data_IF_911675126968
#
_entry.id   IF_911675126968
#
_cell.length_a   1.000
_cell.length_b   1.000
_cell.length_c   1.000
_cell.angle_alpha   90.00
_cell.angle_beta   90.00
_cell.angle_gamma   90.00
#
_symmetry.space_group_name_H-M   'P 1'
#
loop_
_entity.id
_entity.type
_entity.pdbx_description
1 polymer ?
#
# COMPACT_ATOMS: atom_id res chain seq x y z
N UNK A 1 56.47 30.01 -11.17
CA UNK A 1 56.60 30.06 -12.57
C UNK A 1 56.04 28.46 -13.06
N UNK A 2 55.36 28.09 -14.07
CA UNK A 2 54.40 27.27 -14.81
C UNK A 2 54.78 25.93 -13.99
N UNK A 3 52.66 25.89 -13.42
CA UNK A 3 51.33 25.31 -14.76
C UNK A 3 51.27 24.00 -14.94
N UNK A 4 49.84 23.57 -14.06
CA UNK A 4 49.58 22.42 -14.00
C UNK A 4 48.32 22.29 -15.29
N UNK A 5 47.80 21.54 -15.88
CA UNK A 5 46.94 21.89 -16.98
C UNK A 5 45.76 21.42 -16.34
N UNK A 6 44.55 21.73 -16.99
CA UNK A 6 42.89 22.22 -16.63
C UNK A 6 42.46 20.95 -17.68
N UNK A 7 41.72 20.22 -17.41
CA UNK A 7 40.99 19.43 -18.82
C UNK A 7 39.91 20.25 -18.25
N UNK A 8 38.98 20.57 -19.43
CA UNK A 8 37.71 21.08 -19.91
C UNK A 8 37.16 19.99 -20.57
N UNK A 9 35.91 19.68 -20.02
CA UNK A 9 35.18 18.67 -21.06
C UNK A 9 33.97 19.32 -21.08
N UNK A 10 33.48 20.11 -22.20
CA UNK A 10 32.58 20.68 -22.41
C UNK A 10 31.64 18.83 -23.37
N UNK A 11 30.54 19.15 -23.10
CA UNK A 11 29.74 18.43 -23.71
C UNK A 11 28.22 18.65 -24.69
N UNK A 12 27.90 19.70 -25.44
CA UNK A 12 27.36 19.30 -26.47
C UNK A 12 25.74 19.51 -25.97
N UNK A 13 24.72 20.84 -26.34
CA UNK A 13 23.73 21.00 -26.51
C UNK A 13 23.51 19.95 -27.68
N UNK A 14 22.25 19.55 -27.80
CA UNK A 14 21.65 19.56 -29.27
C UNK A 14 20.67 19.47 -28.58
N UNK A 15 19.83 20.04 -30.17
CA UNK A 15 18.44 20.79 -30.61
C UNK A 15 17.84 19.73 -31.12
N UNK A 16 16.04 20.76 -31.21
CA UNK A 16 15.11 19.74 -32.11
C UNK A 16 14.88 19.49 -33.49
N UNK A 17 14.26 18.29 -33.51
CA UNK A 17 13.53 18.41 -35.03
C UNK A 17 11.96 18.57 -34.71
N UNK A 18 11.42 19.31 -35.12
CA UNK A 18 10.14 19.49 -35.96
C UNK A 18 9.05 18.27 -36.44
N UNK A 19 8.52 17.42 -36.18
CA UNK A 19 7.18 17.52 -37.17
C UNK A 19 5.80 17.66 -36.74
N UNK A 20 5.48 18.53 -37.49
CA UNK A 20 3.96 19.24 -37.40
C UNK A 20 3.15 17.78 -38.04
N UNK A 21 1.63 17.81 -36.71
CA UNK A 21 1.25 17.01 -37.00
C UNK A 21 0.10 16.78 -35.83
N UNK A 22 -1.33 17.57 -36.72
CA UNK A 22 -2.08 17.89 -35.00
C UNK A 22 -2.12 16.58 -34.29
N UNK A 23 -1.71 16.83 -33.12
CA UNK A 23 -1.78 16.00 -32.29
C UNK A 23 -1.97 16.41 -30.80
N UNK A 24 -2.46 17.04 -29.51
CA UNK A 24 -2.16 17.64 -28.37
C UNK A 24 -0.87 17.07 -27.59
N UNK A 25 0.00 17.67 -27.93
CA UNK A 25 1.58 17.64 -27.44
C UNK A 25 1.31 17.80 -25.89
N UNK A 26 1.33 16.63 -25.03
CA UNK A 26 1.29 16.70 -23.40
C UNK A 26 2.13 15.60 -22.55
N UNK A 27 2.55 14.45 -23.80
CA UNK A 27 3.13 13.42 -22.76
C UNK A 27 4.47 13.28 -23.93
N UNK A 28 5.55 14.33 -24.09
CA UNK A 28 6.64 13.54 -23.84
C UNK A 28 7.32 12.95 -22.63
N UNK A 29 7.68 11.46 -22.99
CA UNK A 29 8.48 11.01 -21.96
C UNK A 29 10.13 11.69 -21.95
N UNK A 30 10.46 11.88 -20.20
CA UNK A 30 11.91 12.82 -20.33
C UNK A 30 12.55 12.33 -21.75
N UNK A 31 13.65 12.86 -22.10
CA UNK A 31 14.54 12.50 -23.65
C UNK A 31 15.02 11.49 -23.49
N UNK A 32 14.06 10.44 -24.29
CA UNK A 32 14.76 9.22 -24.64
C UNK A 32 15.75 8.78 -23.65
N UNK A 33 15.95 8.03 -23.70
CA UNK A 33 16.50 6.96 -22.10
C UNK A 33 17.77 6.40 -23.08
N UNK A 34 19.28 6.64 -22.91
CA UNK A 34 20.11 5.93 -23.71
C UNK A 34 20.15 4.24 -23.26
N UNK A 35 18.84 4.36 -23.41
CA UNK A 35 18.67 2.48 -22.84
C UNK A 35 17.37 1.96 -23.13
N UNK A 36 17.30 1.27 -24.14
CA UNK A 36 16.31 0.93 -24.62
C UNK A 36 15.48 -0.37 -23.49
N UNK A 37 15.81 -0.54 -22.88
CA UNK A 37 14.96 -1.73 -21.73
C UNK A 37 14.39 -0.73 -21.05
N UNK A 38 14.80 0.45 -20.77
CA UNK A 38 14.34 1.94 -19.53
C UNK A 38 13.17 2.14 -20.55
N UNK A 39 12.89 2.87 -21.90
CA UNK A 39 11.92 3.05 -22.63
C UNK A 39 11.15 2.31 -22.82
N UNK A 40 11.16 1.13 -22.81
CA UNK A 40 10.35 -0.55 -23.11
C UNK A 40 9.56 -0.27 -21.75
N UNK A 41 9.67 0.05 -20.61
CA UNK A 41 9.27 -0.12 -19.04
C UNK A 41 8.38 1.22 -19.05
N UNK A 42 8.86 2.35 -19.19
CA UNK A 42 8.19 3.72 -19.65
C UNK A 42 6.94 3.71 -20.15
N UNK A 43 7.03 3.41 -21.74
CA UNK A 43 6.19 2.68 -22.50
C UNK A 43 4.97 1.43 -21.84
N UNK A 44 5.20 0.18 -21.33
CA UNK A 44 4.66 -0.48 -20.42
C UNK A 44 3.65 0.48 -19.72
N UNK A 45 4.26 1.20 -18.80
CA UNK A 45 3.47 1.86 -17.54
C UNK A 45 2.57 2.68 -18.64
N UNK A 46 3.14 3.71 -19.01
CA UNK A 46 2.29 4.37 -19.80
C UNK A 46 1.11 3.42 -20.79
N UNK A 47 1.13 2.89 -21.23
CA UNK A 47 0.17 1.62 -21.87
C UNK A 47 -0.36 1.21 -20.64
N UNK A 48 -0.27 0.70 -19.40
CA UNK A 48 -0.80 0.66 -18.66
C UNK A 48 -2.05 1.48 -17.39
N UNK A 49 -1.39 2.72 -17.93
CA UNK A 49 -1.94 3.94 -16.69
C UNK A 49 -2.27 4.91 -17.79
N UNK A 50 -3.38 5.15 -18.55
CA UNK A 50 -3.80 6.17 -19.27
C UNK A 50 -4.41 7.18 -18.13
N UNK A 51 -4.43 6.69 -16.79
CA UNK A 51 -4.03 7.95 -15.74
C UNK A 51 -3.39 9.24 -15.68
N UNK A 52 -2.05 8.75 -15.82
CA UNK A 52 -1.27 9.34 -15.88
C UNK A 52 -0.67 10.45 -17.02
N UNK A 53 -1.77 9.92 -18.78
CA UNK A 53 -1.77 10.81 -19.54
C UNK A 53 -3.26 12.02 -18.77
N UNK A 54 -4.16 11.47 -18.37
CA UNK A 54 -5.14 12.42 -18.07
C UNK A 54 -4.77 13.43 -17.02
N UNK A 55 -3.66 13.18 -16.09
CA UNK A 55 -3.25 13.70 -15.33
C UNK A 55 -1.97 14.82 -16.28
N UNK A 56 -1.67 14.32 -16.85
CA UNK A 56 -0.63 15.74 -17.43
C UNK A 56 -1.50 16.85 -18.72
N UNK A 57 -2.56 16.23 -18.58
CA UNK A 57 -4.04 17.00 -19.43
C UNK A 57 -4.66 18.01 -18.87
N UNK A 58 -4.85 17.68 -17.48
CA UNK A 58 -5.50 18.57 -16.13
C UNK A 58 -4.26 19.39 -15.33
N UNK A 59 -3.34 19.53 -15.84
CA UNK A 59 -2.26 20.34 -15.42
C UNK A 59 -0.82 21.03 -16.85
N UNK A 60 -1.80 21.84 -17.76
CA UNK A 60 -1.34 21.96 -18.77
C UNK A 60 0.12 22.89 -18.53
N UNK A 61 0.19 23.58 -17.30
CA UNK A 61 1.21 24.53 -17.55
C UNK A 61 2.34 23.51 -16.71
N UNK A 62 2.88 22.55 -16.07
CA UNK A 62 3.37 21.81 -15.52
C UNK A 62 3.67 20.46 -16.66
N UNK A 63 5.09 20.60 -16.99
CA UNK A 63 5.61 19.25 -17.37
C UNK A 63 5.52 17.96 -17.09
N UNK A 64 4.47 16.74 -17.57
CA UNK A 64 4.84 15.90 -16.85
C UNK A 64 6.70 15.02 -16.81
N UNK A 65 6.97 14.33 -15.87
CA UNK A 65 8.17 13.87 -16.04
C UNK A 65 7.91 12.20 -15.35
N UNK A 66 8.05 11.55 -16.43
CA UNK A 66 8.38 9.67 -16.03
C UNK A 66 10.00 9.90 -16.22
N UNK A 67 10.90 8.99 -14.74
CA UNK A 67 11.77 8.69 -14.76
C UNK A 67 12.27 7.59 -14.21
N UNK A 68 12.98 6.62 -14.51
CA UNK A 68 13.63 5.75 -13.83
C UNK A 68 15.09 6.13 -12.92
N UNK A 69 14.14 5.68 -11.51
CA UNK A 69 14.92 6.18 -10.45
C UNK A 69 15.61 5.37 -9.93
N UNK A 70 15.63 3.53 -10.03
CA UNK A 70 15.89 2.36 -9.95
C UNK A 70 15.86 1.60 -10.78
N UNK A 71 16.62 0.92 -11.03
CA UNK A 71 16.57 -0.20 -12.19
C UNK A 71 16.86 -1.65 -11.20
N UNK A 72 16.05 -3.00 -11.46
CA UNK A 72 16.05 -4.02 -10.39
C UNK A 72 17.80 -4.95 -10.29
N UNK A 73 17.72 -4.86 -9.28
CA UNK A 73 19.12 -5.48 -8.54
C UNK A 73 19.48 -6.79 -8.61
N UNK A 74 19.61 -7.68 -9.29
CA UNK A 74 19.19 -9.54 -8.82
C UNK A 74 20.08 -9.77 -7.98
N UNK A 75 21.04 -8.80 -7.24
CA UNK A 75 21.65 -9.40 -5.73
C UNK A 75 20.85 -8.67 -5.14
N UNK A 76 19.86 -8.41 -4.78
CA UNK A 76 19.01 -7.42 -3.53
C UNK A 76 17.76 -8.47 -3.11
N UNK A 77 17.90 -8.69 -1.58
CA UNK A 77 16.86 -9.94 -0.79
C UNK A 77 15.54 -9.39 -1.06
N UNK A 78 14.90 -7.78 -0.99
CA UNK A 78 13.83 -7.55 -1.46
C UNK A 78 13.69 -7.59 -2.88
N UNK A 79 12.36 -8.20 -2.89
CA UNK A 79 11.55 -8.32 -4.19
C UNK A 79 11.41 -6.73 -5.09
N UNK A 80 11.11 -5.92 -4.64
CA UNK A 80 10.67 -4.94 -5.24
C UNK A 80 12.33 -4.11 -5.51
N UNK A 81 13.09 -4.14 -4.64
CA UNK A 81 14.49 -4.24 -4.95
C UNK A 81 14.90 -4.83 -6.58
N UNK A 82 15.06 -6.50 -6.39
CA UNK A 82 15.35 -7.36 -7.07
C UNK A 82 14.84 -7.35 -8.59
N UNK A 83 13.56 -7.25 -8.70
CA UNK A 83 12.73 -7.46 -9.58
C UNK A 83 11.95 -6.17 -10.18
N UNK A 84 11.77 -4.97 -9.68
CA UNK A 84 11.55 -4.00 -10.06
C UNK A 84 11.81 -2.99 -10.71
N UNK A 85 11.76 -2.40 -11.64
CA UNK A 85 12.02 -0.85 -12.07
C UNK A 85 11.37 0.39 -11.16
N UNK A 86 12.04 1.10 -10.42
CA UNK A 86 11.26 2.70 -9.77
C UNK A 86 11.41 3.21 -10.50
N UNK A 87 9.60 3.92 -10.80
CA UNK A 87 9.41 5.20 -11.80
C UNK A 87 8.91 5.62 -11.28
N UNK A 88 9.90 7.01 -10.93
CA UNK A 88 8.92 8.00 -10.73
C UNK A 88 8.36 9.02 -11.53
N UNK A 89 7.04 9.70 -11.33
CA UNK A 89 6.07 9.79 -11.96
C UNK A 89 5.49 11.39 -11.31
N UNK A 90 5.63 12.40 -11.79
CA UNK A 90 5.83 13.67 -11.29
C UNK A 90 5.96 15.10 -12.09
N UNK A 91 5.88 16.43 -11.73
CA UNK A 91 5.65 17.15 -12.98
C UNK A 91 6.91 18.30 -12.21
N UNK A 92 7.43 18.92 -13.60
CA UNK A 92 8.61 20.09 -13.69
C UNK A 92 7.62 21.04 -12.97
N UNK A 93 8.20 21.68 -11.56
CA UNK A 93 7.61 22.85 -11.62
C UNK A 93 8.54 24.47 -12.03
N UNK A 94 8.18 25.22 -13.10
CA UNK A 94 8.89 26.29 -13.32
C UNK A 94 9.14 27.55 -12.90
N UNK A 95 9.60 27.48 -11.61
CA UNK A 95 8.79 28.47 -10.08
C UNK A 95 10.22 29.72 -10.25
N UNK A 96 10.94 29.87 -11.56
CA UNK A 96 12.21 30.68 -11.51
C UNK A 96 13.80 30.19 -10.35
N UNK A 97 13.65 29.56 -9.97
CA UNK A 97 14.58 28.75 -9.15
C UNK A 97 14.78 26.85 -9.29
N UNK A 98 15.57 26.68 -9.60
CA UNK A 98 16.15 25.46 -9.19
C UNK A 98 15.31 24.01 -10.11
N UNK A 99 14.40 24.36 -10.62
CA UNK A 99 13.51 23.25 -11.56
C UNK A 99 12.96 22.18 -10.56
N UNK A 100 12.38 22.26 -9.69
CA UNK A 100 12.43 21.49 -8.98
C UNK A 100 11.17 20.69 -9.00
N UNK A 101 10.82 19.03 -8.86
CA UNK A 101 10.52 18.28 -9.29
C UNK A 101 9.05 17.46 -7.96
N UNK A 102 7.83 17.84 -8.49
CA UNK A 102 7.40 17.50 -7.57
C UNK A 102 6.80 16.31 -7.80
N UNK A 103 7.18 14.78 -6.76
CA UNK A 103 6.91 13.66 -6.61
C UNK A 103 4.92 13.48 -6.56
N UNK A 104 4.41 13.14 -7.70
CA UNK A 104 3.47 12.90 -7.49
C UNK A 104 3.22 11.07 -7.12
N UNK A 105 3.99 10.12 -7.98
CA UNK A 105 3.82 8.79 -7.18
C UNK A 105 5.16 8.27 -8.17
N UNK A 106 5.10 6.83 -7.44
CA UNK A 106 6.36 6.07 -7.37
C UNK A 106 5.47 4.72 -7.90
N UNK A 107 5.98 4.50 -8.95
CA UNK A 107 5.30 2.91 -9.29
C UNK A 107 6.44 2.76 -9.94
N UNK A 108 6.20 0.90 -9.46
CA UNK A 108 7.61 -0.28 -9.69
C UNK A 108 7.01 -1.17 -10.73
N UNK A 109 7.52 -1.10 -11.83
CA UNK A 109 7.49 -1.97 -12.85
C UNK A 109 7.82 -3.15 -12.88
N UNK A 110 7.67 -4.28 -13.01
CA UNK A 110 8.68 -5.54 -12.94
C UNK A 110 9.33 -5.60 -14.54
N UNK A 111 10.18 -6.56 -14.20
CA UNK A 111 11.18 -6.24 -15.24
C UNK A 111 11.08 -6.83 -16.40
N UNK A 112 10.07 -7.88 -16.42
CA UNK A 112 9.49 -8.59 -17.29
C UNK A 112 8.08 -8.16 -17.97
N UNK A 113 7.80 -6.78 -17.79
CA UNK A 113 6.64 -6.25 -17.71
C UNK A 113 5.27 -7.08 -17.39
N UNK A 114 5.31 -7.63 -16.34
CA UNK A 114 3.69 -8.36 -16.28
C UNK A 114 3.24 -7.93 -14.90
N UNK A 115 3.77 -7.02 -14.82
CA UNK A 115 2.97 -6.41 -13.13
C UNK A 115 3.51 -5.33 -12.73
N UNK A 116 2.80 -4.17 -12.42
CA UNK A 116 2.78 -2.96 -12.11
C UNK A 116 2.55 -2.91 -10.61
N UNK A 117 3.29 -1.97 -9.76
CA UNK A 117 2.57 -2.05 -8.51
C UNK A 117 2.41 -0.05 -8.34
N UNK A 118 2.01 0.37 -7.22
CA UNK A 118 1.90 1.26 -6.79
C UNK A 118 2.38 2.04 -5.36
N UNK A 119 3.90 2.63 -5.47
CA UNK A 119 4.29 2.93 -3.99
C UNK A 119 3.60 3.88 -3.52
N UNK A 120 3.11 3.65 -1.45
CA UNK A 120 2.84 4.76 -1.23
C UNK A 120 4.03 5.58 -0.63
N UNK A 121 3.97 6.89 -0.81
CA UNK A 121 5.24 8.08 -0.42
C UNK A 121 5.71 8.14 0.56
N UNK A 122 4.56 8.00 1.78
CA UNK A 122 4.92 7.87 3.45
C UNK A 122 5.86 6.44 3.72
N UNK A 123 5.21 5.46 3.19
CA UNK A 123 6.23 4.52 2.94
C UNK A 123 7.10 3.67 2.19
N UNK A 124 8.12 4.04 1.27
CA UNK A 124 8.87 3.98 0.13
C UNK A 124 8.91 2.17 0.08
N UNK A 125 8.58 1.83 1.38
CA UNK A 125 8.54 -0.25 0.69
C UNK A 125 7.06 -0.72 1.17
N UNK A 126 5.91 0.12 0.82
CA UNK A 126 4.55 -0.31 0.98
C UNK A 126 4.01 0.03 -0.39
N UNK A 127 3.32 -1.48 -0.94
CA UNK A 127 2.80 -1.04 -2.50
C UNK A 127 1.13 -1.83 -2.42
N UNK A 128 0.92 -1.60 -3.40
CA UNK A 128 -0.68 -1.88 -3.49
C UNK A 128 -0.30 -2.33 -5.57
N UNK A 129 -1.74 -3.27 -5.81
CA UNK A 129 -1.40 -3.38 -7.31
C UNK A 129 -1.69 -2.38 -7.89
N UNK A 130 -1.70 -2.11 -9.30
CA UNK A 130 -2.19 -1.29 -10.07
C UNK A 130 -3.96 -1.11 -10.34
N UNK A 131 -4.09 -2.17 -10.09
CA UNK A 131 -5.36 -2.67 -9.89
C UNK A 131 -6.41 -1.70 -8.88
N UNK A 132 -5.84 -1.92 -7.67
CA UNK A 132 -6.18 -1.28 -6.35
C UNK A 132 -6.25 0.00 -6.58
N UNK A 133 -4.97 1.08 -6.84
CA UNK A 133 -4.58 2.07 -7.19
C UNK A 133 -5.86 2.51 -8.07
N UNK A 134 -5.99 1.80 -8.92
CA UNK A 134 -6.96 2.39 -9.81
C UNK A 134 -8.22 2.85 -9.10
N UNK A 135 -8.75 1.59 -8.28
CA UNK A 135 -9.95 1.26 -7.98
C UNK A 135 -10.47 2.12 -6.57
N UNK A 136 -9.35 2.32 -5.93
CA UNK A 136 -9.41 3.31 -4.53
C UNK A 136 -8.17 4.47 -3.91
N UNK A 137 -7.12 4.71 -5.03
CA UNK A 137 -6.11 5.55 -4.71
C UNK A 137 -6.63 6.38 -5.55
N UNK A 138 -6.45 6.33 -7.07
CA UNK A 138 -6.69 7.72 -7.91
C UNK A 138 -8.27 7.75 -8.29
N UNK A 139 -9.38 7.49 -7.46
CA UNK A 139 -10.68 7.32 -7.53
C UNK A 139 -11.37 7.13 -6.08
N UNK A 140 -10.75 8.58 -5.54
CA UNK A 140 -10.96 9.17 -4.22
C UNK A 140 -12.72 8.57 -3.54
N UNK A 141 -12.66 8.11 -2.22
CA UNK A 141 -13.97 7.91 -2.13
C UNK A 141 -14.89 8.97 -1.91
N UNK A 142 -16.21 9.43 -1.92
CA UNK A 142 -17.13 10.08 -2.81
C UNK A 142 -17.65 10.85 -1.25
N UNK A 143 -17.19 12.10 -0.72
CA UNK A 143 -17.72 12.27 0.46
C UNK A 143 -18.81 11.80 1.12
N UNK A 144 -18.85 11.72 2.60
CA UNK A 144 -19.70 10.90 2.88
C UNK A 144 -20.47 9.18 2.48
N UNK A 145 -19.74 8.73 1.51
CA UNK A 145 -19.84 7.71 1.39
C UNK A 145 -18.76 6.43 1.86
N UNK A 146 -19.03 5.61 2.03
CA UNK A 146 -18.09 4.81 2.76
C UNK A 146 -17.74 3.26 2.42
N UNK A 147 -16.63 3.66 1.52
CA UNK A 147 -16.05 2.19 0.45
C UNK A 147 -15.46 0.87 1.44
N UNK A 148 -15.71 1.05 2.26
CA UNK A 148 -15.07 -0.11 3.13
C UNK A 148 -13.95 -0.30 2.99
N UNK A 149 -13.03 0.24 2.32
CA UNK A 149 -11.83 -0.40 1.52
C UNK A 149 -10.48 -0.25 3.03
N UNK A 150 -9.89 -0.98 3.45
CA UNK A 150 -8.50 -1.33 3.96
C UNK A 150 -7.21 -0.81 3.21
N UNK A 151 -6.24 0.50 3.17
CA UNK A 151 -5.43 0.53 2.43
C UNK A 151 -4.36 0.82 4.05
N UNK A 152 -3.42 -0.24 3.92
CA UNK A 152 -2.63 0.44 4.66
C UNK A 152 -1.35 1.38 4.48
N UNK A 153 -1.26 2.66 4.95
CA UNK A 153 -0.48 3.48 4.81
C UNK A 153 -1.50 4.81 4.42
N UNK A 154 -2.34 4.42 3.75
CA UNK A 154 -3.21 5.39 3.14
C UNK A 154 -4.38 5.93 4.01
N UNK A 155 -5.81 4.82 4.05
CA UNK A 155 -6.55 5.40 4.38
C UNK A 155 -7.19 3.68 5.10
N UNK A 156 -8.43 4.17 6.41
CA UNK A 156 -9.69 2.61 6.21
C UNK A 156 -11.15 3.61 5.92
N UNK A 157 -11.42 3.62 4.64
CA UNK A 157 -12.16 4.07 4.29
C UNK A 157 -12.45 5.26 4.31
N UNK A 158 -13.12 6.18 4.89
CA UNK A 158 -12.69 8.00 5.00
C UNK A 158 -11.58 8.20 5.77
N UNK A 159 -11.33 7.18 7.07
CA UNK A 159 -10.55 7.62 7.60
C UNK A 159 -9.04 7.58 7.45
N UNK A 160 -8.42 9.11 7.26
CA UNK A 160 -7.05 9.38 6.48
C UNK A 160 -5.94 9.12 7.53
N UNK A 161 -4.60 8.97 7.00
CA UNK A 161 -3.49 9.10 8.24
C UNK A 161 -3.33 10.81 8.80
N UNK A 162 -4.13 11.45 8.62
CA UNK A 162 -3.43 12.41 9.27
C UNK A 162 -5.36 13.24 9.88
N UNK A 163 -6.67 12.03 9.45
CA UNK A 163 -7.50 12.52 10.08
C UNK A 163 -7.63 12.90 12.06
N UNK A 164 -8.38 13.71 12.28
CA UNK A 164 -8.29 13.88 13.99
C UNK A 164 -9.81 13.38 14.21
N UNK A 165 -10.21 13.43 15.78
CA UNK A 165 -11.27 12.91 16.10
C UNK A 165 -12.57 13.62 15.37
N UNK A 166 -12.61 15.00 15.51
CA UNK A 166 -13.04 15.84 14.99
C UNK A 166 -13.39 15.75 13.35
N UNK A 167 -12.86 15.23 12.29
CA UNK A 167 -12.95 14.23 11.22
C UNK A 167 -13.64 13.36 11.20
N UNK A 168 -13.44 12.41 11.83
CA UNK A 168 -14.10 11.20 12.56
C UNK A 168 -15.75 11.38 12.34
N UNK A 169 -15.72 12.34 13.34
CA UNK A 169 -16.95 13.33 13.88
C UNK A 169 -18.01 13.52 12.72
N UNK A 170 -17.05 14.09 11.46
CA UNK A 170 -17.57 14.89 10.47
C UNK A 170 -18.00 13.41 9.59
N UNK A 171 -17.36 12.54 9.35
CA UNK A 171 -17.81 11.37 8.50
C UNK A 171 -18.61 10.00 9.30
N UNK A 172 -18.75 10.13 10.36
CA UNK A 172 -19.44 8.97 10.80
C UNK A 172 -20.46 10.29 11.75
N UNK A 173 -20.53 10.83 12.05
CA UNK A 173 -21.31 11.62 13.29
C UNK A 173 -21.14 11.06 14.54
N UNK A 174 -21.29 12.15 15.07
CA UNK A 174 -20.50 11.65 16.71
C UNK A 174 -21.29 10.99 17.78
N UNK A 175 -22.84 10.48 17.29
CA UNK A 175 -23.74 9.55 18.06
C UNK A 175 -23.33 7.95 17.23
N UNK A 176 -22.32 8.43 16.67
CA UNK A 176 -21.89 6.38 15.73
C UNK A 176 -20.06 6.45 16.02
N UNK A 177 -19.68 7.33 17.06
CA UNK A 177 -18.54 7.36 18.00
C UNK A 177 -18.84 6.86 19.38
N UNK A 178 -17.56 5.96 20.00
CA UNK A 178 -17.71 5.77 21.57
C UNK A 178 -16.34 6.27 21.33
N UNK A 179 -15.67 7.08 23.00
CA UNK A 179 -14.81 6.50 23.56
C UNK A 179 -14.20 5.32 24.51
N UNK A 180 -13.23 4.36 23.84
CA UNK A 180 -13.14 2.86 24.75
C UNK A 180 -11.69 3.07 25.38
N UNK A 181 -11.21 2.67 26.43
CA UNK A 181 -9.97 2.00 26.68
C UNK A 181 -9.34 1.05 26.30
N UNK A 182 -8.68 0.59 25.76
CA UNK A 182 -8.14 -0.60 25.41
C UNK A 182 -6.90 -1.51 25.98
N UNK A 183 -7.10 -1.98 26.21
CA UNK A 183 -5.61 -2.50 26.94
C UNK A 183 -4.34 -3.46 25.73
N UNK A 184 -3.16 -3.72 26.37
CA UNK A 184 -2.74 -4.28 24.88
C UNK A 184 -2.22 -5.82 26.28
N UNK A 185 -1.17 -6.10 25.31
CA UNK A 185 -1.17 -7.93 25.50
C UNK A 185 -0.52 -7.74 27.26
N UNK A 186 -0.98 -8.66 27.88
CA UNK A 186 -0.75 -8.61 29.65
C UNK A 186 -1.50 -7.60 30.65
N UNK A 187 -2.17 -6.54 29.91
CA UNK A 187 -2.57 -5.29 30.23
C UNK A 187 -1.64 -4.33 30.45
N UNK A 188 -0.34 -4.54 30.09
CA UNK A 188 0.80 -3.48 30.06
C UNK A 188 0.76 -1.81 29.62
N UNK A 189 -0.06 -2.15 28.22
CA UNK A 189 -0.36 -0.80 27.93
C UNK A 189 -1.61 -0.36 28.04
N UNK A 190 -2.14 0.83 28.03
CA UNK A 190 -3.70 1.20 28.00
C UNK A 190 -3.87 2.36 26.67
N UNK A 191 -4.41 1.91 26.05
CA UNK A 191 -4.87 2.90 24.54
C UNK A 191 -6.40 3.27 25.08
N UNK A 192 -6.48 5.06 25.38
CA UNK A 192 -7.23 5.67 24.74
C UNK A 192 -7.70 5.72 23.45
N UNK A 193 -8.92 4.79 22.85
CA UNK A 193 -9.44 4.75 21.02
C UNK A 193 -10.18 5.46 20.96
N UNK A 194 -10.92 5.79 19.83
CA UNK A 194 -12.08 5.80 19.03
C UNK A 194 -12.96 4.70 18.77
N UNK A 195 -13.70 4.15 19.04
CA UNK A 195 -15.07 2.85 18.25
C UNK A 195 -15.71 4.07 17.47
N UNK A 196 -15.88 3.12 16.29
CA UNK A 196 -16.86 3.46 15.12
C UNK A 196 -17.67 2.17 15.24
N UNK A 197 -19.30 2.99 14.86
CA UNK A 197 -20.15 2.39 14.57
C UNK A 197 -20.20 1.08 16.20
N UNK A 198 -20.04 1.62 17.32
CA UNK A 198 -20.23 0.54 18.56
C UNK A 198 -21.35 -0.57 18.68
N UNK A 199 -20.68 -2.07 19.08
CA UNK A 199 -22.30 -2.58 18.94
C UNK A 199 -22.73 -3.00 17.72
N UNK A 200 -22.28 -2.89 16.74
CA UNK A 200 -22.45 -3.12 14.86
C UNK A 200 -21.80 -4.16 14.50
N UNK A 201 -22.32 -4.89 13.31
CA UNK A 201 -21.35 -5.61 12.76
C UNK A 201 -19.86 -5.17 11.80
N UNK A 202 -20.56 -3.98 11.64
CA UNK A 202 -19.01 -2.65 10.73
C UNK A 202 -18.50 -1.80 12.47
N UNK A 203 -18.25 -2.13 13.38
CA UNK A 203 -17.48 -2.05 14.32
C UNK A 203 -16.07 -1.58 13.99
N UNK A 204 -15.12 -1.06 14.38
CA UNK A 204 -13.67 -0.48 13.94
C UNK A 204 -13.42 -0.14 14.99
N UNK A 205 -11.96 -0.15 15.49
CA UNK A 205 -11.43 0.52 16.69
C UNK A 205 -10.65 1.22 16.21
N UNK A 206 -9.83 2.90 16.58
CA UNK A 206 -9.41 3.56 15.63
C UNK A 206 -8.42 3.88 16.97
N UNK A 207 -6.44 3.20 17.21
CA UNK A 207 -5.67 3.62 17.94
C UNK A 207 -4.65 4.98 17.22
N UNK A 208 -4.73 5.76 18.10
CA UNK A 208 -4.42 7.19 18.00
C UNK A 208 -2.90 7.15 17.93
N UNK A 209 -2.20 8.26 17.23
CA UNK A 209 -0.72 8.09 17.26
C UNK A 209 -0.09 8.44 18.33
N UNK A 210 1.10 8.16 19.00
CA UNK A 210 1.56 8.28 20.37
C UNK A 210 0.79 8.24 21.62
N UNK A 211 -0.10 7.12 21.31
CA UNK A 211 -1.28 7.34 22.15
C UNK A 211 -2.19 8.48 23.10
N UNK A 212 -2.41 9.48 21.73
CA UNK A 212 -2.75 11.07 22.11
C UNK A 212 -4.31 10.60 21.51
N UNK A 213 -5.12 10.59 22.19
CA UNK A 213 -6.53 10.66 22.00
C UNK A 213 -6.99 11.73 21.14
N UNK A 214 -7.50 11.28 20.17
CA UNK A 214 -7.97 12.05 19.17
C UNK A 214 -6.75 12.84 18.08
N UNK A 215 -5.54 12.90 17.88
CA UNK A 215 -4.94 13.05 17.12
C UNK A 215 -4.54 12.25 15.93
N UNK A 216 -3.85 11.70 14.96
CA UNK A 216 -3.75 11.10 14.02
C UNK A 216 -3.88 9.80 14.17
N UNK A 217 -4.78 8.63 13.56
CA UNK A 217 -4.48 7.73 13.97
C UNK A 217 -3.04 6.62 13.64
N UNK A 218 -2.71 5.99 14.13
CA UNK A 218 -1.66 5.45 14.58
C UNK A 218 -2.06 3.72 13.72
N UNK A 219 -3.40 3.32 13.57
CA UNK A 219 -3.84 2.04 13.27
C UNK A 219 -5.50 1.86 13.33
N UNK A 220 -5.75 0.61 12.57
CA UNK A 220 -7.30 0.45 12.93
C UNK A 220 -7.48 -1.33 13.48
N UNK A 221 -8.06 -1.36 14.18
CA UNK A 221 -8.42 -3.06 14.20
C UNK A 221 -9.86 -3.03 14.07
N UNK A 222 -10.26 -4.59 13.33
CA UNK A 222 -11.40 -4.59 12.71
C UNK A 222 -11.80 -6.17 13.42
N UNK A 223 -12.54 -6.49 14.11
CA UNK A 223 -13.08 -7.38 14.74
C UNK A 223 -14.09 -8.43 14.86
N UNK A 224 -15.11 -7.96 14.22
CA UNK A 224 -16.59 -8.12 14.20
C UNK A 224 -17.09 -9.09 12.63
N UNK A 225 -17.69 -10.38 13.09
CA UNK A 225 -18.17 -10.87 11.76
C UNK A 225 -19.43 -9.96 10.95
N UNK A 226 -19.66 -10.21 10.06
CA UNK A 226 -20.33 -9.50 8.91
C UNK A 226 -20.02 -8.39 8.67
N UNK A 227 -19.04 -7.17 9.12
CA UNK A 227 -18.33 -6.62 8.64
C UNK A 227 -17.88 -6.60 7.25
N UNK A 228 -18.21 -4.92 6.66
CA UNK A 228 -18.01 -4.89 5.45
C UNK A 228 -16.85 -4.32 5.12
N UNK A 229 -15.80 -4.06 6.01
CA UNK A 229 -14.39 -3.67 5.81
C UNK A 229 -13.66 -4.69 5.35
N UNK A 230 -12.86 -4.26 4.09
CA UNK A 230 -11.72 -5.47 3.59
C UNK A 230 -11.28 -5.07 3.17
N UNK A 231 -9.77 -5.82 3.08
CA UNK A 231 -8.18 -5.19 2.46
C UNK A 231 -8.33 -5.27 0.52
N UNK A 232 -7.32 -4.60 0.18
CA UNK A 232 -7.55 -4.32 -0.92
C UNK A 232 -7.72 -5.69 -2.02
N UNK A 233 -7.00 -6.55 -1.33
CA UNK A 233 -7.02 -8.32 -2.01
C UNK A 233 -8.46 -8.92 -1.63
N UNK A 234 -9.59 -8.33 -0.96
CA UNK A 234 -11.00 -8.90 -0.50
C UNK A 234 -10.85 -9.43 0.48
N UNK A 235 -9.87 -9.64 1.60
CA UNK A 235 -9.81 -9.92 2.40
C UNK A 235 -10.73 -9.71 4.11
N UNK A 236 -12.34 -10.73 4.54
CA UNK A 236 -12.51 -9.59 5.63
C UNK A 236 -12.62 -10.74 7.09
N UNK A 237 -13.03 -10.49 8.01
CA UNK A 237 -13.23 -11.59 9.34
C UNK A 237 -14.10 -12.18 8.54
N UNK A 238 -13.68 -13.53 9.01
CA UNK A 238 -14.29 -14.61 9.03
C UNK A 238 -13.52 -15.12 6.79
N UNK A 239 -12.60 -14.60 6.41
CA UNK A 239 -12.08 -14.91 5.21
C UNK A 239 -11.41 -16.58 5.69
N UNK A 240 -11.84 -17.73 5.12
CA UNK A 240 -11.09 -19.29 5.50
C UNK A 240 -9.52 -19.09 4.91
N UNK A 241 -9.13 -20.53 5.75
CA UNK A 241 -7.74 -20.34 5.34
C UNK A 241 -7.42 -20.62 3.60
N UNK A 242 -8.54 -21.64 3.35
CA UNK A 242 -8.06 -22.02 2.00
C UNK A 242 -8.05 -20.89 0.91
N UNK A 243 -9.48 -20.02 0.83
CA UNK A 243 -9.08 -18.64 0.16
C UNK A 243 -7.77 -17.91 0.58
N UNK A 244 -7.56 -17.73 1.91
CA UNK A 244 -5.90 -16.85 2.04
C UNK A 244 -4.97 -17.62 1.39
N UNK A 245 -4.89 -18.60 1.38
CA UNK A 245 -4.04 -19.43 0.40
C UNK A 245 -4.29 -19.32 -0.88
N UNK A 246 -4.84 -19.27 -1.79
CA UNK A 246 -5.09 -18.95 -3.23
C UNK A 246 -5.26 -17.13 -3.38
N UNK A 247 -5.47 -16.13 -2.35
CA UNK A 247 -5.23 -14.99 -2.48
C UNK A 247 -3.64 -14.55 -2.30
N UNK A 248 -2.99 -15.36 -1.11
CA UNK A 248 -1.88 -15.44 -1.67
C UNK A 248 -1.02 -15.83 -2.00
N UNK A 249 -1.61 -16.80 -3.36
CA UNK A 249 -0.93 -17.60 -3.91
C UNK A 249 -0.26 -18.59 -4.29
N UNK A 250 -0.06 -18.80 -2.51
CA UNK A 250 1.11 -19.78 -1.91
C UNK A 250 0.29 -20.20 -0.16
N UNK A 251 1.07 -21.32 0.02
CA UNK A 251 0.62 -21.58 1.79
C UNK A 251 1.52 -21.06 2.47
N UNK A 252 1.33 -20.16 3.28
CA UNK A 252 2.20 -19.23 4.67
C UNK A 252 1.73 -19.95 5.77
N UNK A 253 2.59 -19.44 6.73
CA UNK A 253 3.12 -20.08 8.05
C UNK A 253 2.44 -18.86 9.17
N UNK A 254 1.57 -19.19 10.18
CA UNK A 254 0.78 -18.18 11.37
C UNK A 254 1.25 -19.10 12.63
N UNK A 255 1.44 -18.36 14.12
CA UNK A 255 1.17 -19.01 15.09
C UNK A 255 0.23 -20.08 15.47
N UNK A 256 0.35 -20.77 16.12
CA UNK A 256 -0.65 -21.84 16.64
C UNK A 256 -1.89 -20.92 17.68
N UNK A 257 -2.62 -21.64 17.86
CA UNK A 257 -3.49 -21.06 18.52
C UNK A 257 -3.58 -20.87 19.99
N UNK A 258 -4.42 -20.33 20.69
CA UNK A 258 -4.24 -19.65 22.15
C UNK A 258 -3.32 -18.82 22.56
N UNK A 259 -2.96 -18.47 23.28
CA UNK A 259 -1.77 -17.45 23.96
C UNK A 259 -2.37 -16.01 23.05
N UNK A 260 -1.29 -15.12 24.16
CA UNK A 260 -1.38 -13.98 23.91
C UNK A 260 -1.17 -12.97 21.79
N UNK A 261 0.09 -14.33 21.31
CA UNK A 261 -0.02 -14.53 19.73
C UNK A 261 -0.88 -15.11 19.00
N UNK A 262 -1.72 -16.07 19.79
CA UNK A 262 -2.29 -17.13 18.74
C UNK A 262 -3.02 -16.58 17.35
N UNK A 263 -2.64 -17.26 16.54
CA UNK A 263 -2.91 -17.31 15.05
C UNK A 263 -2.73 -16.33 14.26
N UNK A 264 -1.50 -15.62 15.11
CA UNK A 264 -0.92 -14.52 14.35
C UNK A 264 -0.24 -14.60 12.43
N UNK A 265 -0.34 -14.69 11.61
CA UNK A 265 0.11 -14.62 10.59
C UNK A 265 1.74 -14.15 10.40
N UNK A 266 2.58 -14.99 10.27
CA UNK A 266 3.91 -14.50 10.26
C UNK A 266 4.63 -14.56 8.90
N UNK A 267 5.99 -14.44 8.88
CA UNK A 267 7.16 -14.77 7.73
C UNK A 267 6.89 -13.87 6.69
N UNK A 268 5.93 -12.91 6.87
CA UNK A 268 6.04 -12.29 5.74
C UNK A 268 5.04 -12.67 4.44
N UNK A 269 4.16 -13.99 5.08
CA UNK A 269 3.41 -14.28 3.80
C UNK A 269 4.20 -15.33 3.16
N UNK A 270 5.66 -16.14 3.78
CA UNK A 270 6.68 -16.48 3.20
C UNK A 270 6.57 -16.68 1.78
N UNK A 271 6.81 -15.41 1.12
CA UNK A 271 7.13 -14.79 -0.01
C UNK A 271 5.97 -14.68 -1.21
N UNK A 272 4.50 -14.66 -0.15
CA UNK A 272 3.41 -14.95 -1.51
C UNK A 272 2.74 -13.33 -1.88
N UNK A 273 1.85 -12.97 -2.69
CA UNK A 273 1.41 -12.15 -2.91
C UNK A 273 1.06 -10.93 -1.87
N UNK A 274 0.58 -11.63 -0.58
CA UNK A 274 0.43 -10.61 0.55
C UNK A 274 2.01 -10.22 1.07
N UNK A 275 2.72 -10.63 0.64
CA UNK A 275 4.27 -9.66 0.96
C UNK A 275 3.98 -8.46 0.61
N UNK A 276 3.33 -8.11 -0.68
CA UNK A 276 3.71 -6.45 -0.77
C UNK A 276 2.68 -5.55 -0.22
N UNK A 277 2.10 -6.01 0.80
CA UNK A 277 0.64 -5.04 1.48
C UNK A 277 1.63 -4.95 2.97
N UNK A 278 2.56 -4.23 2.94
CA UNK A 278 3.25 -4.12 4.68
C UNK A 278 1.66 -3.70 5.51
N UNK A 279 1.63 -3.51 6.69
CA UNK A 279 1.16 -2.50 7.32
C UNK A 279 -0.44 -3.21 7.30
N UNK A 280 -1.04 -4.84 6.97
CA UNK A 280 -1.93 -5.21 7.28
C UNK A 280 -1.59 -6.67 8.07
N UNK A 281 -2.04 -6.85 9.16
CA UNK A 281 -1.76 -7.86 10.16
C UNK A 281 -3.48 -8.64 10.17
N UNK A 282 -3.31 -10.09 10.27
CA UNK A 282 -4.23 -10.68 10.66
C UNK A 282 -4.04 -11.70 11.40
N UNK A 283 -4.68 -11.89 12.40
CA UNK A 283 -5.02 -12.62 13.04
C UNK A 283 -6.19 -14.08 13.54
N UNK A 284 -5.63 -15.20 13.18
CA UNK A 284 -6.73 -16.00 12.65
C UNK A 284 -7.31 -17.11 13.91
N UNK A 285 -8.37 -17.50 13.80
CA UNK A 285 -8.92 -18.38 14.92
C UNK A 285 -9.47 -20.18 14.30
N UNK A 286 -9.34 -20.79 15.08
CA UNK A 286 -10.15 -22.15 14.57
C UNK A 286 -11.52 -21.83 14.61
N UNK A 287 -12.39 -22.59 13.85
CA UNK A 287 -13.59 -22.62 13.70
C UNK A 287 -14.68 -23.88 14.20
N UNK A 288 -13.52 -25.08 14.75
CA UNK A 288 -13.85 -25.79 15.68
C UNK A 288 -12.41 -26.16 16.33
N UNK A 289 -13.05 -27.15 17.53
CA UNK A 289 -11.61 -28.18 18.17
C UNK A 289 -10.92 -28.62 17.27
N UNK A 290 -9.53 -28.49 17.86
CA UNK A 290 -8.23 -28.95 16.68
C UNK A 290 -7.44 -30.04 17.77
N UNK A 291 -6.58 -30.29 17.21
CA UNK A 291 -5.72 -31.60 18.03
C UNK A 291 -4.37 -30.47 18.58
N UNK A 292 -3.86 -30.88 19.74
CA UNK A 292 -3.14 -29.61 20.70
C UNK A 292 -1.93 -29.57 20.07
N UNK A 293 -1.71 -29.93 18.27
CA UNK A 293 -0.40 -29.76 17.86
C UNK A 293 -0.47 -28.35 16.97
N UNK A 294 -1.74 -27.98 16.91
CA UNK A 294 -2.43 -26.54 16.61
C UNK A 294 -2.29 -25.69 17.75
N UNK A 295 -1.81 -25.58 18.74
CA UNK A 295 -2.30 -24.52 19.77
C UNK A 295 -0.50 -24.55 20.58
N UNK A 296 -0.57 -23.41 21.19
CA UNK A 296 0.97 -22.56 21.77
C UNK A 296 1.84 -22.09 20.89
N UNK A 297 3.35 -22.10 21.09
CA UNK A 297 4.03 -21.31 20.89
C UNK A 297 4.70 -22.17 19.62
N UNK A 298 3.98 -22.51 18.25
CA UNK A 298 4.25 -23.51 17.56
C UNK A 298 3.88 -22.77 16.00
N UNK A 299 4.80 -22.98 15.25
CA UNK A 299 4.43 -22.29 14.21
C UNK A 299 4.00 -23.39 13.11
N UNK A 300 2.61 -23.04 12.48
CA UNK A 300 1.24 -23.67 11.93
C UNK A 300 1.35 -23.39 10.48
N UNK A 301 1.73 -24.44 9.17
CA UNK A 301 1.17 -24.07 8.25
C UNK A 301 -0.31 -24.08 7.39
N UNK A 302 -0.57 -23.40 6.71
CA UNK A 302 -1.51 -23.18 6.04
C UNK A 302 -2.40 -24.30 5.25
N UNK A 303 -1.24 -25.02 4.52
CA UNK A 303 -1.44 -26.25 3.67
C UNK A 303 -1.87 -27.15 4.30
N UNK A 304 -2.26 -27.61 5.97
CA UNK A 304 -2.65 -28.51 6.88
C UNK A 304 -3.79 -29.09 5.87
N UNK A 305 -4.03 -30.34 5.80
CA UNK A 305 -5.09 -31.09 4.99
C UNK A 305 -6.08 -31.13 6.77
N UNK A 306 -5.99 -31.15 8.01
CA UNK A 306 -6.52 -31.28 9.05
C UNK A 306 -7.14 -29.32 9.36
N UNK A 307 -6.78 -28.27 8.39
CA UNK A 307 -6.86 -26.61 8.78
C UNK A 307 -7.85 -26.46 7.41
N UNK A 308 -7.69 -27.13 6.24
CA UNK A 308 -8.53 -26.74 5.31
C UNK A 308 -9.51 -27.78 5.01
N UNK A 309 -10.46 -27.05 3.87
CA UNK A 309 -10.41 -25.40 3.75
C UNK A 309 -10.71 -24.03 4.82
N UNK A 310 -11.95 -24.89 5.79
CA UNK A 310 -12.82 -23.80 6.78
C UNK A 310 -11.97 -23.91 8.03
N UNK A 311 -11.74 -24.64 8.95
CA UNK A 311 -11.00 -25.30 10.10
C UNK A 311 -10.34 -24.03 10.81
N UNK A 312 -9.67 -23.53 10.28
CA UNK A 312 -9.14 -21.64 10.29
C UNK A 312 -9.76 -20.64 9.75
N UNK A 313 -9.99 -19.45 10.22
CA UNK A 313 -10.21 -18.28 9.74
C UNK A 313 -10.13 -17.47 10.71
N UNK A 314 -10.37 -15.79 9.30
CA UNK A 314 -9.73 -14.23 10.36
C UNK A 314 -10.50 -14.08 10.79
N UNK A 315 -10.32 -13.48 12.33
CA UNK A 315 -11.26 -13.29 13.26
C UNK A 315 -10.46 -11.35 13.61
N UNK A 316 -9.42 -11.23 13.15
CA UNK A 316 -9.12 -9.71 13.19
C UNK A 316 -8.01 -9.58 11.77
N UNK A 317 -8.54 -8.20 11.60
CA UNK A 317 -7.36 -7.18 10.73
C UNK A 317 -7.09 -6.11 11.41
N UNK A 318 -5.95 -6.00 11.41
CA UNK A 318 -5.16 -4.92 11.86
C UNK A 318 -4.53 -3.91 10.84
N UNK A 319 -4.74 -2.72 10.39
CA UNK A 319 -4.20 -1.89 9.44
C UNK A 319 -3.47 -0.60 10.13
N UNK A 320 -2.12 -0.66 10.08
CA UNK A 320 -1.42 0.19 9.98
C UNK A 320 -2.07 1.71 8.93
N UNK A 321 -1.81 2.87 9.53
CA UNK A 321 -1.97 3.98 8.96
C UNK A 321 -1.01 4.71 9.04
N UNK A 322 -0.10 4.79 10.22
CA UNK A 322 0.83 5.33 10.68
C UNK A 322 0.77 6.40 10.55
#
# INVERSE_FOLDING_TARGET
>A
MHKRPRWTTGFLILLLILVMGNQPDTVRAAAATADPATDRILEYLTSQTPEIGEMARKNPQHRLVLSVEAKPDPQAENRAERDFYQVYVGFLIQDGASGHRSRWATFLVHKDRNEILWANYLTGNSYISLADWKQYIYQAPVEGVNDWACLPYLRVGPIQTYSTLADLEKYFGAGNLERRTVYGAEGAEKFDTTVVFPGTPNELIVFWRNNKYGSSPASVSIRKEGAEWRTAYGIRIGTDLATLNEINGRPFSFYGFDWDYGGIVTGKWDGGVMSSMPGVHLVLRATRELPREYYGDRKVRSDSAELLPDGVQVRRIDVQLQ
#
